data_IF_157947772229
#
_entry.id   IF_157947772229
#
_cell.length_a   1.000
_cell.length_b   1.000
_cell.length_c   1.000
_cell.angle_alpha   90.00
_cell.angle_beta   90.00
_cell.angle_gamma   90.00
#
_symmetry.space_group_name_H-M   'P 1'
#
loop_
_entity.id
_entity.type
_entity.pdbx_description
1 polymer ?
#
# COMPACT_ATOMS: atom_id res chain seq x y z
N UNK A 1 39.09 26.20 27.46
CA UNK A 1 37.70 26.29 26.99
C UNK A 1 38.03 26.08 25.40
N UNK A 2 37.43 24.85 25.04
CA UNK A 2 36.85 24.37 23.82
C UNK A 2 35.50 23.70 23.75
N UNK A 3 34.21 24.19 23.13
CA UNK A 3 32.56 23.94 22.86
C UNK A 3 32.75 22.38 22.70
N UNK A 4 31.73 22.19 23.94
CA UNK A 4 31.05 20.58 23.72
C UNK A 4 30.37 20.86 21.73
N UNK A 5 30.20 20.14 21.12
CA UNK A 5 28.55 19.13 20.79
C UNK A 5 28.64 17.72 20.01
N UNK A 6 28.59 17.17 20.61
CA UNK A 6 28.78 15.75 20.02
C UNK A 6 27.68 15.34 18.98
N UNK A 7 28.04 14.23 18.61
CA UNK A 7 26.59 13.25 17.71
C UNK A 7 26.77 13.28 16.33
N UNK A 8 26.22 12.23 15.82
CA UNK A 8 27.61 11.24 14.91
C UNK A 8 26.64 11.28 13.64
N UNK A 9 27.25 10.82 12.15
CA UNK A 9 26.27 10.37 11.31
C UNK A 9 25.62 9.89 11.96
N UNK A 10 24.23 10.20 11.52
CA UNK A 10 22.69 9.17 12.15
C UNK A 10 23.44 8.12 11.13
N UNK A 11 22.63 6.69 10.97
CA UNK A 11 22.37 5.97 9.97
C UNK A 11 21.41 6.74 9.39
N UNK A 12 21.84 6.89 7.77
CA UNK A 12 20.72 6.75 6.90
C UNK A 12 19.12 6.78 7.31
N UNK A 13 18.38 7.29 7.62
CA UNK A 13 17.52 6.94 8.36
C UNK A 13 16.40 6.30 7.43
N UNK A 14 16.77 4.79 7.63
CA UNK A 14 16.59 3.80 7.39
C UNK A 14 14.80 3.81 8.35
N UNK A 15 14.03 4.77 7.65
CA UNK A 15 12.61 4.64 9.05
C UNK A 15 12.73 3.83 8.81
N UNK A 16 12.18 3.32 10.54
CA UNK A 16 11.83 1.99 10.52
C UNK A 16 9.98 2.09 10.21
N UNK A 17 9.61 3.00 9.47
CA UNK A 17 8.19 3.26 9.07
C UNK A 17 7.96 2.66 7.35
N UNK A 18 9.11 2.21 6.92
CA UNK A 18 9.03 2.08 5.15
C UNK A 18 7.49 0.96 5.56
N UNK A 19 6.50 1.86 4.72
CA UNK A 19 5.39 0.78 4.93
C UNK A 19 6.05 -0.58 3.61
N UNK A 20 5.58 -1.88 4.47
CA UNK A 20 5.83 -3.07 3.54
C UNK A 20 4.59 -3.25 2.72
N UNK A 21 5.04 -2.20 1.41
CA UNK A 21 4.22 -2.31 0.10
C UNK A 21 4.56 -3.52 -0.76
N UNK A 22 3.70 -4.01 -1.21
CA UNK A 22 3.32 -4.93 -2.34
C UNK A 22 3.15 -5.06 -3.48
N UNK A 23 3.63 -4.74 -4.59
CA UNK A 23 3.23 -4.53 -5.70
C UNK A 23 2.38 -6.01 -6.36
N UNK A 24 1.17 -5.88 -6.25
CA UNK A 24 0.47 -7.17 -7.06
C UNK A 24 0.01 -6.87 -8.51
N UNK A 25 0.49 -7.86 -9.76
CA UNK A 25 0.08 -8.35 -11.26
C UNK A 25 -0.76 -9.15 -11.39
N UNK A 26 -2.30 -8.83 -11.36
CA UNK A 26 -2.87 -10.02 -11.32
C UNK A 26 -2.58 -10.34 -13.57
N UNK A 27 -2.24 -11.35 -13.67
CA UNK A 27 -2.11 -11.74 -15.30
C UNK A 27 -3.54 -12.63 -15.41
N UNK A 28 -3.88 -13.30 -14.53
CA UNK A 28 -5.60 -14.28 -14.50
C UNK A 28 -6.39 -13.82 -13.52
N UNK A 29 -7.11 -13.48 -13.82
CA UNK A 29 -8.80 -12.30 -12.84
C UNK A 29 -8.98 -13.55 -12.49
N UNK A 30 -9.05 -15.05 -13.02
CA UNK A 30 -9.23 -16.02 -11.23
C UNK A 30 -8.78 -16.40 -10.54
N UNK A 31 -7.48 -16.14 -10.52
CA UNK A 31 -6.10 -16.18 -9.48
C UNK A 31 -6.52 -14.68 -8.57
N UNK A 32 -7.22 -13.27 -8.73
CA UNK A 32 -7.38 -12.20 -8.69
C UNK A 32 -7.17 -12.70 -6.91
N UNK A 33 -8.15 -12.94 -6.31
CA UNK A 33 -8.52 -13.05 -4.76
C UNK A 33 -7.95 -13.59 -4.10
N UNK A 34 -6.48 -14.90 -4.37
CA UNK A 34 -6.06 -15.67 -3.67
C UNK A 34 -4.45 -14.72 -4.13
N UNK A 35 -4.32 -14.35 -4.91
CA UNK A 35 -3.11 -13.65 -5.52
C UNK A 35 -2.91 -12.57 -4.34
N UNK A 36 -3.88 -11.63 -3.98
CA UNK A 36 -4.69 -10.39 -3.29
C UNK A 36 -4.18 -10.70 -1.54
N UNK A 37 -4.97 -12.32 -1.29
CA UNK A 37 -5.07 -12.43 -0.20
C UNK A 37 -3.66 -13.17 0.03
N UNK A 38 -2.35 -13.77 -0.76
CA UNK A 38 -1.32 -14.09 -0.35
C UNK A 38 -0.39 -12.53 -0.07
N UNK A 39 -0.94 -11.36 -1.10
CA UNK A 39 -0.05 -10.13 -0.83
C UNK A 39 -0.04 -9.76 0.64
N UNK A 40 -1.57 -9.53 1.15
CA UNK A 40 -2.20 -9.74 2.66
C UNK A 40 -1.54 -9.85 3.60
N UNK A 41 -1.25 -11.04 3.19
CA UNK A 41 -0.60 -12.02 4.57
C UNK A 41 0.63 -11.83 4.52
N UNK A 42 1.54 -11.85 3.66
CA UNK A 42 3.14 -11.25 3.57
C UNK A 42 2.59 -9.86 4.02
N UNK A 43 2.69 -8.82 3.59
CA UNK A 43 2.13 -7.74 4.18
C UNK A 43 1.80 -7.88 6.06
N UNK A 44 1.19 -8.66 6.20
CA UNK A 44 0.69 -8.34 7.58
C UNK A 44 1.97 -8.85 8.17
N UNK A 45 2.12 -10.29 7.38
CA UNK A 45 3.40 -10.61 8.40
C UNK A 45 4.87 -10.08 8.44
N UNK A 46 4.73 -9.08 7.37
CA UNK A 46 6.26 -8.24 7.35
C UNK A 46 6.01 -6.67 8.45
N UNK A 47 3.99 -6.71 8.74
CA UNK A 47 3.90 -5.67 9.66
C UNK A 47 4.32 -6.18 10.94
N UNK A 48 4.22 -7.24 11.08
CA UNK A 48 4.25 -8.06 12.50
C UNK A 48 5.60 -7.87 13.35
N UNK A 49 6.19 -6.45 13.61
CA UNK A 49 7.09 -6.06 14.73
C UNK A 49 6.36 -5.27 15.75
N UNK A 50 6.17 -4.22 15.52
CA UNK A 50 5.50 -3.50 16.55
C UNK A 50 4.51 -2.40 16.69
N UNK A 51 3.79 -2.63 15.45
CA UNK A 51 2.89 -1.48 14.88
C UNK A 51 1.63 -1.96 14.58
N UNK A 52 0.57 -1.13 14.95
CA UNK A 52 -0.69 -1.75 15.12
C UNK A 52 -1.63 -1.13 13.84
N UNK A 53 -0.84 -1.54 12.59
CA UNK A 53 -1.33 -1.05 11.10
C UNK A 53 -2.42 -1.72 10.30
N UNK A 54 -3.25 -1.47 9.87
CA UNK A 54 -4.28 -2.11 8.94
C UNK A 54 -3.60 -1.96 7.80
N UNK A 55 -4.27 -2.81 6.87
CA UNK A 55 -3.50 -3.08 5.34
C UNK A 55 -4.70 -2.15 4.14
N UNK A 56 -3.80 -1.26 3.59
CA UNK A 56 -4.15 -0.59 2.60
C UNK A 56 -3.60 -1.29 1.01
N UNK A 57 -5.68 -1.43 0.56
CA UNK A 57 -5.12 -2.17 -0.71
C UNK A 57 -5.28 -0.67 -1.86
N UNK A 58 -4.44 -0.68 -2.71
CA UNK A 58 -4.74 0.31 -3.80
C UNK A 58 -4.82 -0.20 -5.18
N UNK A 59 -5.84 0.06 -5.95
CA UNK A 59 -6.15 -0.83 -7.53
C UNK A 59 -5.48 1.08 -8.44
N UNK A 60 -4.60 0.54 -8.86
CA UNK A 60 -3.71 1.32 -10.08
C UNK A 60 -4.85 0.92 -11.16
N UNK A 61 -5.07 -0.01 -11.74
CA UNK A 61 -5.55 -0.20 -12.83
C UNK A 61 -6.40 -1.86 -13.11
N UNK A 62 -6.53 -2.46 -14.21
CA UNK A 62 -7.80 -3.33 -13.99
C UNK A 62 -7.29 -4.65 -13.58
N UNK A 63 -5.51 -4.78 -13.55
CA UNK A 63 -5.07 -5.90 -13.41
C UNK A 63 -3.30 -5.59 -12.30
N UNK A 64 -3.70 -4.22 -11.70
CA UNK A 64 -2.33 -3.81 -11.17
C UNK A 64 -3.20 -2.89 -9.77
N UNK A 65 -2.97 -3.76 -8.35
CA UNK A 65 -2.76 -3.25 -7.17
C UNK A 65 -1.60 -3.12 -6.30
N UNK A 66 -1.37 -2.70 -5.49
CA UNK A 66 -0.55 -2.41 -4.18
C UNK A 66 -1.18 -2.69 -3.15
N UNK A 67 -0.59 -3.42 -2.29
CA UNK A 67 -1.21 -3.63 -1.02
C UNK A 67 -0.17 -3.34 0.02
N UNK A 68 -0.36 -2.57 0.75
CA UNK A 68 0.55 -2.08 1.91
C UNK A 68 0.22 -2.30 3.39
N UNK A 69 1.25 -2.04 4.44
CA UNK A 69 0.49 -2.09 5.77
C UNK A 69 0.85 -0.31 6.01
N UNK A 70 -0.21 -0.02 6.41
CA UNK A 70 -0.76 1.68 6.55
C UNK A 70 -1.35 2.04 8.06
N UNK A 71 -0.72 2.94 8.85
CA UNK A 71 -1.48 3.79 9.68
C UNK A 71 -2.24 4.26 9.86
N UNK A 72 -2.73 4.78 8.81
CA UNK A 72 -4.20 5.61 8.29
C UNK A 72 -5.14 4.46 8.89
N UNK A 73 -4.63 3.13 8.29
CA UNK A 73 -5.95 1.77 8.37
C UNK A 73 -5.73 1.34 9.77
N UNK A 74 -6.55 1.41 10.73
CA UNK A 74 -6.52 0.20 12.05
C UNK A 74 -6.64 -0.33 11.98
N UNK A 75 -5.69 -0.72 12.85
CA UNK A 75 -5.54 -2.83 12.54
C UNK A 75 -6.60 -3.83 12.93
N UNK A 76 -6.55 -4.40 11.87
CA UNK A 76 -7.91 -5.71 11.44
C UNK A 76 -8.68 -5.40 10.63
N UNK A 77 -8.12 -4.11 10.15
CA UNK A 77 -9.19 -3.75 8.96
C UNK A 77 -8.46 -3.80 7.50
N UNK A 78 -8.85 -3.86 6.30
CA UNK A 78 -8.40 -3.83 5.10
C UNK A 78 -9.30 -2.80 4.11
N UNK A 79 -8.48 -1.59 4.07
CA UNK A 79 -9.50 -0.51 3.34
C UNK A 79 -9.16 -0.72 1.64
N UNK A 80 -10.06 -0.59 0.96
CA UNK A 80 -9.98 -0.18 -0.34
C UNK A 80 -9.80 1.36 -1.03
N UNK A 81 -8.69 1.18 -1.75
CA UNK A 81 -8.91 2.63 -2.57
C UNK A 81 -8.83 2.11 -4.04
N UNK A 82 -9.94 3.00 -5.10
CA UNK A 82 -9.72 2.93 -6.21
C UNK A 82 -9.09 4.06 -6.97
N UNK A 83 -7.64 4.20 -7.48
CA UNK A 83 -7.09 5.45 -8.03
C UNK A 83 -7.08 5.00 -9.46
N UNK A 84 -7.54 3.96 -10.13
CA UNK A 84 -7.65 3.62 -11.37
C UNK A 84 -8.97 4.67 -11.89
N UNK A 85 -10.15 4.72 -11.30
CA UNK A 85 -11.26 5.57 -11.55
C UNK A 85 -10.84 7.00 -11.09
N UNK A 86 -9.80 7.15 -10.26
CA UNK A 86 -9.61 8.91 -9.92
C UNK A 86 -8.54 9.37 -10.72
N UNK A 87 -7.91 8.62 -11.83
CA UNK A 87 -7.15 8.81 -12.87
C UNK A 87 -8.09 9.04 -14.26
N UNK A 88 -8.81 8.73 -14.01
CA UNK A 88 -10.20 9.04 -15.74
C UNK A 88 -10.36 10.44 -14.87
N UNK A 89 -9.72 11.13 -15.96
CA UNK A 89 -10.12 12.67 -15.93
C UNK A 89 -11.10 13.26 -15.86
N UNK A 90 -11.32 14.26 -15.20
CA UNK A 90 -12.48 14.81 -15.08
C UNK A 90 -12.78 15.53 -15.71
N UNK A 91 -13.76 14.71 -16.54
CA UNK A 91 -13.85 15.83 -18.03
C UNK A 91 -14.05 14.42 -19.43
N UNK A 92 -13.62 13.17 -19.08
CA UNK A 92 -14.20 11.84 -19.74
C UNK A 92 -15.45 11.79 -19.72
N UNK A 93 -16.52 11.59 -20.16
CA UNK A 93 -17.68 11.92 -20.98
C UNK A 93 -18.23 10.55 -20.35
N UNK A 94 -19.26 9.99 -19.24
CA UNK A 94 -20.43 9.09 -19.06
C UNK A 94 -21.01 8.23 -20.29
N UNK A 95 -19.71 7.46 -20.89
CA UNK A 95 -19.91 6.67 -21.68
C UNK A 95 -20.73 5.33 -20.72
N UNK A 96 -22.12 5.81 -20.10
CA UNK A 96 -22.82 4.19 -19.67
C UNK A 96 -22.93 3.36 -21.15
N UNK A 97 -22.58 2.15 -20.85
CA UNK A 97 -22.67 0.89 -21.82
C UNK A 97 -24.93 1.16 -22.55
N UNK A 98 -24.96 1.38 -23.25
CA UNK A 98 -26.24 1.32 -23.45
C UNK A 98 -26.53 -0.05 -24.74
N UNK A 99 -27.13 -0.66 -23.67
CA UNK A 99 -27.65 -2.49 -24.31
C UNK A 99 -29.47 -2.24 -24.34
#
# INVERSE_FOLDING_TARGET
MTTANPAPGGPLSTAPDSPAVRVVVVENPHCLQEDLAVAVKQVRDTAESGDRRGILMTRLGQSLFTVEASPDVPYGTTLERDLWRRRAVPGSDQAAPVL
#
